data_IF_405093803113
#
_entry.id   IF_405093803113
#
_cell.length_a   1.000
_cell.length_b   1.000
_cell.length_c   1.000
_cell.angle_alpha   90.00
_cell.angle_beta   90.00
_cell.angle_gamma   90.00
#
_symmetry.space_group_name_H-M   'P 1'
#
loop_
_entity.id
_entity.type
_entity.pdbx_description
1 polymer ?
#
# COMPACT_ATOMS: atom_id res chain seq x y z
N UNK A 1 9.10 -2.93 -40.33
CA UNK A 1 9.22 -3.73 -39.16
C UNK A 1 8.79 -2.94 -37.94
N UNK A 2 7.73 -3.43 -37.43
CA UNK A 2 7.25 -2.81 -36.25
C UNK A 2 7.40 -2.89 -35.02
N UNK A 3 8.10 -2.04 -34.53
CA UNK A 3 8.58 -1.99 -32.58
C UNK A 3 7.03 -2.51 -31.98
N UNK A 4 6.57 -3.38 -31.32
CA UNK A 4 5.71 -3.56 -30.49
C UNK A 4 6.19 -3.19 -29.03
N UNK A 5 5.40 -1.80 -29.09
CA UNK A 5 5.87 -1.15 -27.53
C UNK A 5 5.15 -1.39 -26.67
N UNK A 6 5.36 -2.46 -26.06
CA UNK A 6 4.25 -3.16 -25.06
C UNK A 6 4.57 -1.69 -23.79
N UNK A 7 3.20 -0.72 -24.09
CA UNK A 7 3.12 0.00 -22.88
C UNK A 7 2.69 -0.47 -22.25
N UNK A 8 4.05 -0.66 -21.11
CA UNK A 8 4.00 -1.28 -19.84
C UNK A 8 2.83 -0.50 -19.23
N UNK A 9 1.69 -0.82 -18.61
CA UNK A 9 0.07 -0.60 -18.06
C UNK A 9 0.40 0.30 -16.87
N UNK A 10 1.64 0.63 -16.33
CA UNK A 10 2.22 1.64 -15.17
C UNK A 10 3.59 2.62 -15.84
N UNK A 11 3.62 3.93 -15.61
CA UNK A 11 4.08 4.53 -15.72
C UNK A 11 5.16 4.47 -14.86
N UNK A 12 6.30 3.87 -14.86
CA UNK A 12 7.66 3.72 -14.13
C UNK A 12 8.45 5.43 -13.66
N UNK A 13 8.04 5.83 -14.30
CA UNK A 13 8.98 7.09 -14.28
C UNK A 13 8.18 8.31 -12.86
N UNK A 14 6.21 8.04 -13.36
CA UNK A 14 5.68 8.92 -12.30
C UNK A 14 5.66 7.73 -10.98
N UNK A 15 5.91 6.50 -10.98
CA UNK A 15 5.98 6.07 -9.80
C UNK A 15 7.42 6.22 -8.62
N UNK A 16 8.47 6.25 -9.30
CA UNK A 16 9.87 6.72 -8.79
C UNK A 16 9.68 7.83 -8.46
N UNK A 17 9.00 9.14 -9.43
CA UNK A 17 8.73 10.59 -8.58
C UNK A 17 8.26 10.48 -7.48
N UNK A 18 6.74 9.67 -7.39
CA UNK A 18 6.30 9.51 -6.28
C UNK A 18 6.76 9.62 -5.44
N UNK A 19 7.17 8.04 -4.97
CA UNK A 19 8.20 7.57 -4.01
C UNK A 19 9.56 8.51 -3.45
N UNK A 20 10.26 9.42 -4.38
CA UNK A 20 10.88 10.19 -4.37
C UNK A 20 10.59 11.22 -3.26
N UNK A 21 8.98 11.79 -4.07
CA UNK A 21 8.34 12.97 -2.90
C UNK A 21 8.26 12.25 -1.61
N UNK A 22 7.57 11.09 -1.52
CA UNK A 22 6.92 10.42 -0.05
C UNK A 22 8.50 10.61 0.53
N UNK A 23 9.48 10.04 0.12
CA UNK A 23 10.48 9.75 0.83
C UNK A 23 11.56 10.91 1.07
N UNK A 24 11.17 12.43 0.40
CA UNK A 24 11.85 13.73 1.21
C UNK A 24 10.64 13.97 2.53
N UNK A 25 9.54 13.78 2.06
CA UNK A 25 8.03 14.24 2.99
C UNK A 25 8.71 13.90 4.09
N UNK A 26 9.00 12.64 4.50
CA UNK A 26 9.48 12.19 5.73
C UNK A 26 10.62 12.68 6.53
N UNK A 27 11.09 13.54 5.79
CA UNK A 27 12.62 14.24 6.42
C UNK A 27 12.09 14.86 6.93
N UNK A 28 11.28 16.21 5.69
CA UNK A 28 10.76 17.39 5.63
C UNK A 28 9.93 17.84 7.24
N UNK A 29 9.26 16.31 7.81
CA UNK A 29 8.54 16.66 8.77
C UNK A 29 9.22 16.56 9.99
N UNK A 30 10.45 16.05 10.10
CA UNK A 30 11.43 15.76 11.11
C UNK A 30 12.72 16.01 10.74
N UNK A 31 12.92 17.52 11.56
CA UNK A 31 14.05 18.13 11.00
C UNK A 31 15.36 17.65 12.25
N UNK A 32 14.65 16.63 12.76
CA UNK A 32 15.97 15.98 13.86
C UNK A 32 16.80 14.10 13.47
N UNK A 33 16.26 14.42 12.20
CA UNK A 33 16.37 13.23 11.29
C UNK A 33 17.22 13.36 10.24
N UNK A 34 18.72 13.16 10.38
CA UNK A 34 20.04 13.31 9.71
C UNK A 34 19.65 12.92 8.00
N UNK A 35 19.20 13.70 7.06
CA UNK A 35 18.72 12.98 5.86
C UNK A 35 19.92 12.36 5.29
N UNK A 36 20.32 11.29 4.89
CA UNK A 36 21.12 10.34 4.22
C UNK A 36 20.51 9.70 3.04
N UNK A 37 20.57 9.25 2.34
CA UNK A 37 19.96 8.57 1.31
C UNK A 37 20.63 7.21 1.64
N UNK A 38 19.52 6.74 1.80
CA UNK A 38 19.45 5.15 2.60
C UNK A 38 18.70 4.51 1.32
N UNK A 39 19.22 3.39 -0.05
CA UNK A 39 18.49 2.43 -0.77
C UNK A 39 17.68 1.91 0.01
N UNK A 40 18.06 1.01 1.10
CA UNK A 40 16.79 0.29 1.90
C UNK A 40 15.42 1.10 2.02
N UNK A 41 15.68 2.28 2.88
CA UNK A 41 14.63 3.45 2.81
C UNK A 41 14.14 3.78 1.72
N UNK A 42 14.72 4.20 1.09
CA UNK A 42 13.77 4.45 -0.23
C UNK A 42 13.35 3.32 -1.21
N UNK A 43 13.54 2.01 -0.70
CA UNK A 43 13.13 0.65 -1.34
C UNK A 43 11.92 0.68 -0.54
N UNK A 44 11.76 1.19 0.31
CA UNK A 44 10.31 0.86 1.10
C UNK A 44 9.69 1.96 0.48
N UNK A 45 9.79 2.78 0.52
CA UNK A 45 8.55 3.84 -0.04
C UNK A 45 8.53 3.68 -2.25
N UNK A 46 9.13 3.05 -2.33
CA UNK A 46 8.98 2.47 -3.80
C UNK A 46 8.34 1.20 -3.73
N UNK A 47 8.13 0.64 -2.90
CA UNK A 47 7.52 -0.82 -2.53
C UNK A 47 6.05 -0.27 -2.27
N UNK A 48 6.09 0.88 -1.36
CA UNK A 48 4.60 1.36 -1.21
C UNK A 48 3.75 1.95 -2.14
N UNK A 49 4.42 2.42 -3.01
CA UNK A 49 3.68 3.46 -4.04
C UNK A 49 3.60 2.52 -5.44
N UNK A 50 4.34 1.58 -5.40
CA UNK A 50 4.43 0.59 -6.37
C UNK A 50 2.66 -0.30 -6.21
N UNK A 51 2.48 -0.47 -4.73
CA UNK A 51 1.63 -1.23 -4.44
C UNK A 51 0.35 -0.58 -4.33
N UNK A 52 0.39 1.07 -4.29
CA UNK A 52 -0.74 1.76 -4.31
C UNK A 52 -0.90 1.66 -6.04
N UNK A 53 -0.19 2.22 -6.96
CA UNK A 53 -0.70 1.73 -8.23
C UNK A 53 -0.92 0.85 -8.64
N UNK A 54 -0.66 -0.67 -8.60
CA UNK A 54 -1.12 -1.80 -8.74
C UNK A 54 -2.53 -1.35 -7.92
N UNK A 55 -3.22 -1.25 -6.83
CA UNK A 55 -4.27 -1.30 -6.26
C UNK A 55 -5.30 -0.10 -7.11
N UNK A 56 -4.48 0.59 -7.50
CA UNK A 56 -5.54 1.71 -8.61
C UNK A 56 -5.99 1.25 -10.09
N UNK A 57 -4.88 0.41 -9.86
CA UNK A 57 -5.63 -0.68 -11.40
C UNK A 57 -6.45 -1.98 -11.32
N UNK A 58 -6.93 -2.09 -10.10
CA UNK A 58 -7.53 -3.26 -9.62
C UNK A 58 -9.09 -2.68 -9.28
N UNK A 59 -10.33 -2.95 -9.42
CA UNK A 59 -12.09 -2.84 -9.48
C UNK A 59 -11.85 -2.37 -8.05
N UNK A 60 -12.31 -1.19 -7.94
CA UNK A 60 -13.13 -0.95 -6.52
C UNK A 60 -13.92 -1.52 -5.23
N UNK A 61 -14.49 -2.76 -5.55
CA UNK A 61 -14.87 -3.71 -4.80
C UNK A 61 -13.84 -4.74 -4.59
N UNK A 62 -12.87 -5.21 -5.46
CA UNK A 62 -11.56 -6.25 -5.08
C UNK A 62 -10.72 -5.12 -4.36
N UNK A 63 -10.50 -3.89 -4.57
CA UNK A 63 -9.57 -2.94 -3.96
C UNK A 63 -10.08 -3.58 -2.35
N UNK A 64 -11.48 -3.39 -2.19
CA UNK A 64 -11.57 -3.29 -0.60
C UNK A 64 -11.57 -4.58 -0.37
N UNK A 65 -11.84 -6.04 -0.48
CA UNK A 65 -11.58 -7.04 -0.21
C UNK A 65 -10.08 -6.54 -0.05
N UNK A 66 -8.72 -6.49 -0.74
CA UNK A 66 -7.84 -6.35 -0.09
C UNK A 66 -7.49 -5.78 1.04
N UNK A 67 -8.06 -4.51 0.62
CA UNK A 67 -7.44 -3.36 2.25
C UNK A 67 -8.00 -4.63 3.69
N UNK A 68 -9.08 -4.82 3.42
CA UNK A 68 -9.82 -5.59 4.70
C UNK A 68 -9.24 -7.10 4.94
N UNK A 69 -8.89 -7.25 3.86
CA UNK A 69 -8.18 -8.76 4.40
C UNK A 69 -6.65 -8.35 5.33
N UNK A 70 -6.00 -7.47 4.46
CA UNK A 70 -4.47 -7.08 5.21
C UNK A 70 -4.75 -6.24 6.33
N UNK A 71 -6.49 -5.67 7.07
CA UNK A 71 -6.86 -5.20 8.34
C UNK A 71 -7.18 -6.23 9.03
N UNK A 72 -7.18 -7.33 8.92
CA UNK A 72 -7.79 -8.24 9.83
C UNK A 72 -6.12 -9.01 10.02
N UNK A 73 -5.13 -9.06 8.91
CA UNK A 73 -4.32 -9.66 9.33
C UNK A 73 -3.42 -8.82 10.33
N UNK A 74 -3.36 -7.32 10.40
CA UNK A 74 -2.87 -6.44 11.16
C UNK A 74 -3.63 -6.92 12.42
N UNK A 75 -4.75 -7.48 12.50
CA UNK A 75 -5.13 -7.05 14.15
C UNK A 75 -4.44 -8.35 14.92
N UNK A 76 -3.67 -9.32 14.09
CA UNK A 76 -2.74 -10.68 14.39
C UNK A 76 -1.87 -10.61 15.39
N UNK A 77 -0.93 -9.27 14.34
CA UNK A 77 -0.39 -8.45 15.46
C UNK A 77 -0.59 -7.73 16.32
N UNK A 78 -1.93 -7.36 16.55
CA UNK A 78 -2.23 -6.31 18.30
C UNK A 78 -1.57 -6.63 19.09
N UNK A 79 -0.66 -6.61 20.51
CA UNK A 79 -0.74 -7.35 21.32
C UNK A 79 -2.01 -7.35 22.13
N UNK A 80 -1.96 -8.46 22.84
CA UNK A 80 -3.36 -9.48 23.28
C UNK A 80 -3.78 -8.43 24.71
N UNK A 81 -3.36 -7.33 24.96
CA UNK A 81 -3.95 -6.51 25.90
C UNK A 81 -5.21 -5.38 25.26
N UNK A 82 -5.26 -5.55 23.83
CA UNK A 82 -6.46 -5.06 23.34
C UNK A 82 -7.22 -6.06 22.35
N UNK A 83 -8.31 -6.15 23.22
CA UNK A 83 -9.51 -6.57 22.09
C UNK A 83 -9.66 -6.36 21.14
N UNK A 84 -9.44 -7.23 20.08
CA UNK A 84 -9.16 -7.45 18.86
C UNK A 84 -10.29 -8.36 17.77
N UNK A 85 -11.37 -8.67 18.92
CA UNK A 85 -12.45 -9.99 18.93
C UNK A 85 -13.72 -9.53 18.17
N UNK A 86 -14.03 -7.99 18.29
CA UNK A 86 -15.10 -7.65 17.72
C UNK A 86 -14.89 -6.87 16.23
N UNK A 87 -13.28 -6.46 16.40
CA UNK A 87 -13.05 -5.85 15.14
C UNK A 87 -12.89 -6.61 14.02
N UNK A 88 -12.54 -7.64 14.66
CA UNK A 88 -11.69 -9.02 13.10
C UNK A 88 -13.38 -9.11 12.88
N UNK A 89 -14.35 -9.56 13.69
CA UNK A 89 -15.74 -9.83 13.43
C UNK A 89 -16.31 -9.22 12.64
N UNK A 90 -16.16 -7.66 12.79
CA UNK A 90 -17.35 -7.00 11.90
C UNK A 90 -16.37 -6.76 10.48
N UNK A 91 -14.85 -6.85 10.32
CA UNK A 91 -14.34 -6.48 9.06
C UNK A 91 -14.37 -8.12 8.28
N UNK A 92 -14.14 -9.11 8.82
CA UNK A 92 -14.82 -10.78 8.19
C UNK A 92 -16.64 -10.57 7.59
N UNK A 93 -17.54 -9.77 8.45
CA UNK A 93 -18.84 -9.66 7.75
C UNK A 93 -18.61 -8.52 7.35
N UNK A 94 -17.73 -7.91 6.43
CA UNK A 94 -17.63 -6.59 5.68
C UNK A 94 -16.86 -7.49 4.47
N UNK A 95 -16.25 -8.67 4.59
CA UNK A 95 -15.39 -9.07 3.55
C UNK A 95 -16.85 -10.08 3.04
N UNK A 96 -17.36 -10.78 3.65
CA UNK A 96 -18.25 -11.51 3.62
C UNK A 96 -19.42 -11.35 2.26
N UNK A 97 -19.79 -9.66 2.92
CA UNK A 97 -20.69 -9.23 2.51
C UNK A 97 -20.74 -8.54 0.68
N UNK A 98 -19.30 -8.00 0.87
CA UNK A 98 -18.52 -7.88 -0.34
C UNK A 98 -17.68 -8.59 -1.48
N UNK A 99 -18.32 -10.03 -1.09
CA UNK A 99 -18.27 -10.91 -1.82
C UNK A 99 -19.44 -11.69 -2.87
N UNK A 100 -20.32 -11.47 -1.92
CA UNK A 100 -21.89 -11.53 -2.41
C UNK A 100 -22.24 -10.51 -2.92
N UNK A 101 -22.32 -9.55 -3.41
CA UNK A 101 -22.50 -8.56 -4.38
C UNK A 101 -21.78 -8.44 -5.75
#
# INVERSE_FOLDING_TARGET
MATATTTSKYDRAAIVRAAWADYNRHYEGRPWLKRSFSRADFSFYLAAVWRRAKLETVAAPIRRQIEISHEIEALAFKPFKFDTGPMRRRLEAELASALVA
#
